data_IF_807992082985
#
_entry.id   IF_807992082985
#
_cell.length_a   1.000
_cell.length_b   1.000
_cell.length_c   1.000
_cell.angle_alpha   90.00
_cell.angle_beta   90.00
_cell.angle_gamma   90.00
#
_symmetry.space_group_name_H-M   'P 1'
#
loop_
_entity.id
_entity.type
_entity.pdbx_description
1 polymer ?
#
# COMPACT_ATOMS: atom_id res chain seq x y z
N UNK A 1 1.51 -32.04 7.82
CA UNK A 1 -0.03 -31.84 8.47
C UNK A 1 -0.08 -30.52 7.54
N UNK A 2 -1.06 -30.53 6.26
CA UNK A 2 -1.27 -29.29 5.73
C UNK A 2 -2.39 -29.10 6.13
N UNK A 3 -2.21 -27.13 6.70
CA UNK A 3 -3.17 -26.54 7.51
C UNK A 3 -4.28 -26.15 6.63
N UNK A 4 -5.02 -26.65 6.77
CA UNK A 4 -6.74 -26.41 6.03
C UNK A 4 -6.80 -24.47 5.98
N UNK A 5 -6.45 -24.28 5.27
CA UNK A 5 -6.33 -22.58 4.62
C UNK A 5 -8.16 -22.50 4.70
N UNK A 6 -8.62 -21.90 6.09
CA UNK A 6 -9.93 -21.66 6.40
C UNK A 6 -9.72 -19.92 5.48
N UNK A 7 -10.11 -20.08 4.45
CA UNK A 7 -10.92 -18.86 3.58
C UNK A 7 -11.73 -18.23 4.00
N UNK A 8 -11.26 -16.88 4.38
CA UNK A 8 -12.01 -16.03 5.56
C UNK A 8 -13.36 -15.59 4.70
N UNK A 9 -14.92 -15.55 5.50
CA UNK A 9 -15.87 -15.58 4.63
C UNK A 9 -16.00 -14.06 4.07
N UNK A 10 -16.77 -14.20 3.36
CA UNK A 10 -16.47 -12.66 2.22
C UNK A 10 -18.10 -12.15 2.59
N UNK A 11 -17.82 -10.98 3.42
CA UNK A 11 -19.00 -9.96 3.57
C UNK A 11 -19.99 -10.31 2.98
N UNK A 12 -21.14 -10.22 3.26
CA UNK A 12 -22.61 -10.22 2.56
C UNK A 12 -22.47 -8.93 1.41
N UNK A 13 -23.03 -8.97 0.24
CA UNK A 13 -23.16 -8.35 -1.07
C UNK A 13 -23.46 -6.39 -0.19
N UNK A 14 -24.82 -6.84 0.51
CA UNK A 14 -25.09 -5.64 1.05
C UNK A 14 -24.67 -4.58 2.23
N UNK A 15 -23.24 -5.36 2.61
CA UNK A 15 -22.75 -4.67 3.51
C UNK A 15 -22.26 -3.63 3.82
N UNK A 16 -22.46 -2.69 4.80
CA UNK A 16 -21.73 -1.22 4.85
C UNK A 16 -20.69 -1.41 4.78
N UNK A 17 -20.66 -0.30 4.55
CA UNK A 17 -18.74 0.53 4.05
C UNK A 17 -18.12 -0.58 5.70
N UNK A 18 -18.34 -0.09 6.99
CA UNK A 18 -17.72 -0.14 8.02
C UNK A 18 -17.32 -1.59 7.91
N UNK A 19 -18.54 -2.48 7.35
CA UNK A 19 -18.21 -4.17 8.07
C UNK A 19 -17.58 -4.83 6.29
N UNK A 20 -17.53 -4.07 5.62
CA UNK A 20 -16.90 -4.03 4.02
C UNK A 20 -14.98 -4.19 4.28
N UNK A 21 -15.40 -2.78 4.92
CA UNK A 21 -13.75 -2.15 5.42
C UNK A 21 -13.10 -3.27 6.59
N UNK A 22 -13.97 -3.67 7.52
CA UNK A 22 -12.90 -4.97 8.60
C UNK A 22 -12.06 -5.93 7.98
N UNK A 23 -13.06 -6.11 7.11
CA UNK A 23 -12.96 -7.26 6.36
C UNK A 23 -11.56 -7.22 5.51
N UNK A 24 -11.37 -6.00 4.46
CA UNK A 24 -10.90 -5.57 3.74
C UNK A 24 -9.77 -5.51 4.75
N UNK A 25 -9.29 -4.69 5.98
CA UNK A 25 -8.51 -3.77 6.60
C UNK A 25 -7.41 -4.99 7.17
N UNK A 26 -8.30 -5.91 7.69
CA UNK A 26 -7.63 -7.58 8.02
C UNK A 26 -7.09 -7.85 7.31
N UNK A 27 -7.33 -8.44 6.01
CA UNK A 27 -6.57 -8.47 5.06
C UNK A 27 -5.66 -8.31 4.56
N UNK A 28 -5.80 -6.44 4.30
CA UNK A 28 -4.65 -6.06 3.95
C UNK A 28 -3.47 -5.92 4.69
N UNK A 29 -4.14 -6.10 6.39
CA UNK A 29 -2.83 -6.26 7.49
C UNK A 29 -1.98 -7.30 7.05
N UNK A 30 -2.71 -8.02 7.06
CA UNK A 30 -2.22 -10.22 6.63
C UNK A 30 -1.16 -9.71 5.60
N UNK A 31 -1.35 -9.25 4.65
CA UNK A 31 -0.05 -9.26 3.02
C UNK A 31 0.69 -8.30 3.62
N UNK A 32 0.25 -6.78 4.50
CA UNK A 32 1.31 -6.07 5.01
C UNK A 32 2.06 -6.52 5.89
N UNK A 33 2.11 -7.60 6.55
CA UNK A 33 2.62 -7.59 7.53
C UNK A 33 3.70 -9.22 7.16
N UNK A 34 3.25 -10.24 6.04
CA UNK A 34 3.89 -11.21 5.61
C UNK A 34 4.82 -10.88 4.77
N UNK A 35 6.01 -12.26 5.51
CA UNK A 35 7.34 -11.50 5.01
C UNK A 35 7.77 -12.05 3.39
N UNK A 36 6.92 -12.87 3.04
CA UNK A 36 6.67 -12.94 1.65
C UNK A 36 5.32 -12.88 0.74
N UNK A 37 5.41 -12.17 -0.43
CA UNK A 37 3.88 -12.52 -0.83
C UNK A 37 3.45 -13.92 -1.41
N UNK A 38 4.57 -15.08 -1.22
CA UNK A 38 4.42 -16.46 -1.64
C UNK A 38 3.43 -17.05 -0.14
N UNK A 39 3.46 -16.38 0.94
CA UNK A 39 3.15 -16.80 2.16
C UNK A 39 1.36 -16.24 2.29
N UNK A 40 0.98 -15.50 1.16
CA UNK A 40 -0.24 -15.27 0.92
C UNK A 40 -0.15 -15.59 -0.46
N UNK A 41 -1.66 -16.50 0.30
CA UNK A 41 -2.28 -17.27 -1.65
C UNK A 41 -3.07 -16.17 -2.59
N UNK A 42 -3.32 -16.58 -3.57
CA UNK A 42 -3.86 -15.89 -4.58
C UNK A 42 -5.09 -15.81 -4.20
N UNK A 43 -5.56 -17.51 -3.80
CA UNK A 43 -7.32 -17.40 -3.50
C UNK A 43 -7.73 -16.30 -2.15
N UNK A 44 -6.72 -15.81 -1.48
CA UNK A 44 -7.12 -15.27 -0.34
C UNK A 44 -7.31 -14.02 -1.06
N UNK A 45 -6.00 -13.07 -1.79
CA UNK A 45 -6.40 -11.70 -2.60
C UNK A 45 -7.66 -11.82 -3.11
N UNK A 46 -7.60 -12.87 -3.97
CA UNK A 46 -8.63 -12.91 -4.74
C UNK A 46 -10.34 -12.99 -3.97
N UNK A 47 -10.12 -13.28 -2.37
CA UNK A 47 -11.43 -13.11 -1.86
C UNK A 47 -11.60 -11.80 -1.13
N UNK A 48 -10.53 -11.00 -1.03
CA UNK A 48 -10.08 -9.58 -0.83
C UNK A 48 -10.78 -8.73 -2.01
N UNK A 49 -10.38 -9.42 -3.19
CA UNK A 49 -10.76 -8.88 -4.94
C UNK A 49 -12.45 -8.65 -4.69
N UNK A 50 -12.83 -9.67 -4.60
CA UNK A 50 -14.42 -10.07 -4.59
C UNK A 50 -15.05 -9.12 -3.50
N UNK A 51 -14.62 -8.91 -2.26
CA UNK A 51 -15.26 -7.87 -1.14
C UNK A 51 -15.37 -6.74 -1.66
N UNK A 52 -14.23 -6.60 -2.31
CA UNK A 52 -14.15 -4.88 -2.89
C UNK A 52 -15.07 -5.00 -3.99
N UNK A 53 -15.16 -6.08 -5.13
CA UNK A 53 -16.06 -5.90 -6.07
C UNK A 53 -17.99 -5.75 -5.59
N UNK A 54 -17.94 -6.58 -5.06
CA UNK A 54 -19.22 -6.77 -4.27
C UNK A 54 -19.41 -5.53 -3.56
N UNK A 55 -19.12 -4.55 -3.17
CA UNK A 55 -18.94 -3.08 -1.96
C UNK A 55 -19.25 -2.27 -3.29
N UNK A 56 -18.43 -2.00 -4.63
CA UNK A 56 -18.92 -1.42 -5.75
C UNK A 56 -20.35 -1.39 -6.19
N UNK A 57 -20.37 -2.77 -6.33
CA UNK A 57 -21.18 -3.30 -7.36
C UNK A 57 -23.08 -2.40 -6.94
N UNK A 58 -22.86 -3.38 -5.86
CA UNK A 58 -24.27 -3.23 -4.70
C UNK A 58 -24.34 -1.84 -4.52
N UNK A 59 -23.24 -0.53 -3.88
CA UNK A 59 -23.59 0.44 -3.90
C UNK A 59 -23.38 1.19 -4.85
N UNK A 60 -23.27 1.06 -6.34
CA UNK A 60 -23.24 1.73 -7.37
C UNK A 60 -24.55 1.32 -7.86
N UNK A 61 -25.39 0.20 -7.61
CA UNK A 61 -26.92 0.31 -7.88
C UNK A 61 -27.70 0.78 -7.25
N UNK A 62 -27.40 0.95 -5.89
CA UNK A 62 -28.39 1.60 -4.56
C UNK A 62 -27.71 3.15 -5.36
N UNK A 63 -26.70 4.07 -5.36
CA UNK A 63 -26.64 5.28 -6.13
C UNK A 63 -27.35 5.51 -7.11
N UNK A 64 -27.19 4.74 -8.02
CA UNK A 64 -28.22 5.18 -9.27
C UNK A 64 -29.44 4.71 -9.36
N UNK A 65 -30.19 3.71 -8.30
CA UNK A 65 -31.50 4.17 -7.99
C UNK A 65 -32.18 5.56 -7.11
N UNK A 66 -30.86 6.29 -6.66
CA UNK A 66 -31.60 7.70 -5.80
C UNK A 66 -31.43 8.45 -6.43
N UNK A 67 -30.66 8.40 -7.98
CA UNK A 67 -31.01 9.19 -9.21
C UNK A 67 -30.26 10.99 -8.55
N UNK A 68 -29.12 10.87 -7.53
CA UNK A 68 -28.31 11.74 -6.90
C UNK A 68 -26.94 12.17 -8.46
N UNK A 69 -26.85 13.01 -9.27
CA UNK A 69 -26.31 13.61 -9.43
C UNK A 69 -25.46 14.44 -8.21
N UNK A 70 -24.04 14.38 -8.21
CA UNK A 70 -23.09 15.24 -7.25
C UNK A 70 -22.87 14.85 -5.28
N UNK A 71 -23.71 13.76 -5.33
CA UNK A 71 -23.15 13.20 -3.90
C UNK A 71 -21.68 12.40 -3.77
N UNK A 72 -20.60 12.66 -3.12
CA UNK A 72 -19.45 11.45 -2.85
C UNK A 72 -20.06 10.32 -2.70
N UNK A 73 -19.37 9.22 -4.11
CA UNK A 73 -19.55 7.99 -4.29
C UNK A 73 -19.44 7.17 -3.37
N UNK A 74 -20.07 6.03 -2.95
CA UNK A 74 -19.58 5.45 -1.99
C UNK A 74 -18.17 4.68 -1.95
N UNK A 75 -17.63 4.69 -3.26
CA UNK A 75 -16.17 4.75 -3.79
C UNK A 75 -15.37 5.21 -3.57
N UNK A 76 -15.69 6.93 -3.63
CA UNK A 76 -14.75 7.49 -2.66
C UNK A 76 -14.20 7.67 -1.68
N UNK A 77 -15.57 7.35 -0.50
CA UNK A 77 -15.40 7.15 0.60
C UNK A 77 -14.67 5.96 1.47
N UNK A 78 -14.71 4.61 0.18
CA UNK A 78 -13.75 3.56 0.24
C UNK A 78 -12.69 3.84 -0.19
N UNK A 79 -11.89 5.05 -0.74
CA UNK A 79 -10.92 4.82 -1.65
C UNK A 79 -10.23 5.79 0.10
N UNK A 80 -10.69 6.55 0.28
CA UNK A 80 -10.33 7.99 1.46
C UNK A 80 -9.73 6.98 2.95
N UNK A 81 -11.17 5.74 3.16
CA UNK A 81 -10.00 4.78 3.90
C UNK A 81 -8.84 4.15 3.74
N UNK A 82 -8.50 3.48 2.36
CA UNK A 82 -7.25 3.17 1.98
C UNK A 82 -6.22 4.30 2.03
N UNK A 83 -6.62 5.62 2.11
CA UNK A 83 -5.73 6.43 1.91
C UNK A 83 -5.47 6.44 3.58
N UNK A 84 -6.45 6.42 4.90
CA UNK A 84 -6.12 6.59 5.86
C UNK A 84 -5.26 5.24 6.23
N UNK A 85 -5.71 4.18 6.24
CA UNK A 85 -4.75 2.73 6.57
C UNK A 85 -3.33 2.73 5.77
N UNK A 86 -2.56 3.54 4.38
CA UNK A 86 -1.91 3.42 4.35
C UNK A 86 -0.97 4.62 5.61
N UNK A 87 -1.52 5.60 5.84
CA UNK A 87 -0.93 6.69 6.72
C UNK A 87 -0.64 5.82 8.19
N UNK A 88 -1.47 5.61 8.61
CA UNK A 88 -1.42 5.28 9.44
C UNK A 88 0.05 3.80 9.75
N UNK A 89 0.04 2.81 8.75
CA UNK A 89 0.90 2.10 8.08
C UNK A 89 2.31 2.58 8.26
N UNK A 90 2.25 3.49 7.29
CA UNK A 90 3.57 4.31 6.91
C UNK A 90 4.25 4.81 7.88
N UNK A 91 3.21 5.69 8.75
CA UNK A 91 3.63 6.46 10.19
C UNK A 91 4.37 5.43 11.59
N UNK A 92 3.89 4.51 11.73
CA UNK A 92 4.44 2.89 12.20
C UNK A 92 5.79 2.92 11.83
N UNK A 93 5.94 2.48 10.42
CA UNK A 93 7.05 2.45 9.81
C UNK A 93 8.42 3.90 10.34
N UNK A 94 7.92 5.17 10.13
CA UNK A 94 8.30 5.87 10.04
C UNK A 94 9.05 6.46 11.86
N UNK A 95 7.99 5.95 12.75
CA UNK A 95 8.12 5.97 14.00
C UNK A 95 9.31 4.76 14.45
N UNK A 96 9.52 3.70 14.04
CA UNK A 96 10.65 2.98 13.55
C UNK A 96 12.17 3.71 13.33
N UNK A 97 11.97 4.37 12.36
CA UNK A 97 13.01 4.72 11.83
C UNK A 97 13.44 6.14 12.80
N UNK A 98 12.89 6.51 13.76
CA UNK A 98 13.43 7.78 14.37
C UNK A 98 14.18 6.83 15.62
N UNK A 99 14.12 5.92 15.76
CA UNK A 99 15.03 5.65 16.65
C UNK A 99 15.78 4.84 16.06
N UNK A 100 16.69 4.55 14.52
CA UNK A 100 17.68 4.44 14.27
C UNK A 100 18.29 5.14 13.52
N UNK A 101 20.24 4.98 13.72
CA UNK A 101 20.85 6.49 12.92
C UNK A 101 21.59 5.30 12.10
N UNK A 102 22.30 6.31 11.51
CA UNK A 102 23.75 5.74 10.50
C UNK A 102 23.70 4.23 9.50
N UNK A 103 23.94 3.59 9.77
CA UNK A 103 24.26 2.56 8.37
C UNK A 103 23.34 1.63 8.93
N UNK A 104 22.61 1.05 10.33
CA UNK A 104 21.47 0.80 10.56
C UNK A 104 19.96 1.30 9.71
N UNK A 105 19.88 2.48 9.80
CA UNK A 105 18.66 3.23 9.26
C UNK A 105 19.19 2.63 7.93
N UNK A 106 20.17 3.21 6.89
CA UNK A 106 20.09 2.25 5.83
C UNK A 106 19.70 1.45 5.41
N UNK A 107 20.27 0.47 5.98
CA UNK A 107 19.85 -1.08 6.17
C UNK A 107 18.18 -1.13 6.39
N UNK A 108 17.77 -0.95 7.29
CA UNK A 108 16.24 -0.99 7.31
C UNK A 108 15.14 -0.44 6.51
N UNK A 109 15.56 1.04 6.04
CA UNK A 109 14.80 1.51 5.12
C UNK A 109 15.22 0.96 3.85
N UNK A 110 16.02 0.25 3.19
CA UNK A 110 16.10 -0.23 2.15
C UNK A 110 15.63 -1.33 2.17
N UNK A 111 15.67 -2.08 2.98
CA UNK A 111 14.60 -3.63 3.70
C UNK A 111 13.25 -3.27 3.79
N UNK A 112 12.84 -2.34 4.25
CA UNK A 112 11.43 -2.03 4.53
C UNK A 112 10.69 -1.80 3.25
N UNK A 113 11.63 -0.59 2.19
CA UNK A 113 10.99 0.00 0.86
C UNK A 113 11.00 -1.03 0.53
N UNK A 114 11.86 -2.18 0.03
CA UNK A 114 11.78 -3.07 -0.74
C UNK A 114 10.54 -4.30 -0.21
N UNK A 115 10.16 -4.68 0.80
CA UNK A 115 9.23 -5.26 1.36
C UNK A 115 7.89 -4.66 1.22
N UNK A 116 7.59 -3.40 1.30
CA UNK A 116 6.57 -2.35 1.14
C UNK A 116 6.38 -2.46 -0.60
N UNK A 117 7.26 -2.08 -1.10
CA UNK A 117 7.21 -1.94 -2.60
C UNK A 117 6.50 -3.61 -3.19
N UNK A 118 7.11 -4.48 -2.79
CA UNK A 118 6.68 -5.95 -3.17
C UNK A 118 5.14 -6.04 -2.91
N UNK A 119 4.89 -5.66 -1.78
CA UNK A 119 3.68 -6.04 -0.95
C UNK A 119 2.66 -5.18 -1.62
N UNK A 120 2.78 -3.85 -2.16
CA UNK A 120 1.98 -3.17 -2.63
C UNK A 120 2.01 -2.89 -3.82
N UNK A 121 2.89 -3.85 -4.61
CA UNK A 121 2.58 -4.33 -6.12
C UNK A 121 1.62 -5.47 -6.02
N UNK A 122 1.73 -6.37 -5.15
CA UNK A 122 1.22 -7.56 -5.29
C UNK A 122 -0.14 -6.67 -4.65
N UNK A 123 -0.82 -6.41 -4.09
CA UNK A 123 -2.26 -5.95 -3.24
C UNK A 123 -2.86 -4.77 -4.48
N UNK A 124 -1.97 -4.15 -5.41
CA UNK A 124 -2.49 -3.15 -6.50
C UNK A 124 -2.75 -4.63 -7.73
N UNK A 125 -2.24 -5.94 -7.97
CA UNK A 125 -2.12 -6.74 -8.73
C UNK A 125 -3.34 -7.45 -8.57
N UNK A 126 -3.80 -7.75 -7.35
CA UNK A 126 -4.57 -8.89 -7.19
C UNK A 126 -5.55 -8.41 -6.45
N UNK A 127 -5.53 -7.03 -5.52
CA UNK A 127 -6.62 -6.68 -4.49
C UNK A 127 -7.61 -5.52 -4.97
N UNK A 128 -6.82 -4.42 -6.24
CA UNK A 128 -7.40 -3.33 -6.30
C UNK A 128 -7.30 -3.92 -7.86
N UNK A 129 -7.26 -4.21 -8.84
CA UNK A 129 -7.86 -4.24 -10.49
C UNK A 129 -8.82 -3.79 -10.60
N UNK A 130 -9.63 -4.28 -9.62
CA UNK A 130 -11.63 -3.26 -10.26
C UNK A 130 -11.53 -2.38 -9.73
N UNK A 131 -11.13 -1.61 -8.91
CA UNK A 131 -10.80 0.35 -8.19
C UNK A 131 -10.32 0.62 -9.08
N UNK A 132 -8.82 0.02 -9.24
CA UNK A 132 -7.81 0.81 -10.85
C UNK A 132 -8.63 0.77 -12.22
N UNK A 133 -9.12 -0.28 -12.52
CA UNK A 133 -9.84 -0.41 -14.05
C UNK A 133 -11.00 0.79 -14.33
N UNK A 134 -11.97 0.53 -13.34
CA UNK A 134 -13.05 1.22 -13.41
C UNK A 134 -13.42 2.47 -12.72
N UNK A 135 -13.04 2.76 -11.51
CA UNK A 135 -13.15 3.61 -10.37
C UNK A 135 -12.07 5.02 -10.72
N UNK A 136 -10.70 4.31 -10.62
CA UNK A 136 -9.58 5.33 -10.89
C UNK A 136 -9.39 6.31 -12.06
N UNK A 137 -9.83 5.11 -13.25
CA UNK A 137 -9.84 6.01 -14.18
C UNK A 137 -10.73 6.99 -14.67
N UNK A 138 -12.20 6.67 -14.48
CA UNK A 138 -13.00 7.10 -13.94
C UNK A 138 -12.84 9.00 -13.64
N UNK A 139 -12.25 8.93 -12.27
CA UNK A 139 -12.52 10.05 -11.41
C UNK A 139 -11.40 11.00 -11.99
N UNK A 140 -10.07 10.15 -12.67
CA UNK A 140 -9.25 10.80 -13.91
C UNK A 140 -9.77 11.68 -14.75
N UNK A 141 -10.87 11.07 -15.92
CA UNK A 141 -11.45 11.21 -16.85
C UNK A 141 -12.55 12.63 -16.72
N UNK A 142 -13.11 12.50 -15.52
CA UNK A 142 -13.75 13.35 -14.71
C UNK A 142 -12.92 14.84 -14.07
N UNK A 143 -11.86 14.74 -14.89
CA UNK A 143 -11.04 15.75 -14.14
C UNK A 143 -10.51 16.13 -12.76
N UNK A 144 -10.48 15.08 -11.93
CA UNK A 144 -9.87 14.87 -10.58
C UNK A 144 -8.10 14.70 -10.26
N UNK A 145 -7.89 15.35 -9.95
CA UNK A 145 -6.17 15.27 -10.60
C UNK A 145 -5.19 15.02 -9.26
N UNK A 146 -6.05 14.55 -8.14
CA UNK A 146 -5.37 13.73 -6.85
C UNK A 146 -5.73 12.44 -7.08
N UNK A 147 -6.52 11.99 -7.52
CA UNK A 147 -6.32 10.44 -7.73
C UNK A 147 -5.31 9.43 -8.58
N UNK A 148 -4.92 8.60 -7.60
CA UNK A 148 -3.87 8.06 -8.05
C UNK A 148 -4.47 6.57 -8.32
N UNK A 149 -4.01 5.70 -9.08
CA UNK A 149 -3.69 4.19 -9.07
C UNK A 149 -3.08 3.61 -7.68
N UNK A 150 -3.59 2.40 -7.43
CA UNK A 150 -2.81 1.89 -6.04
C UNK A 150 -1.67 2.30 -5.88
N UNK A 151 -0.82 0.95 -6.78
CA UNK A 151 0.37 1.55 -6.75
C UNK A 151 1.24 3.15 -6.16
N UNK A 152 0.52 3.81 -7.11
CA UNK A 152 0.99 5.23 -7.51
C UNK A 152 0.74 6.05 -6.04
N UNK A 153 -0.47 6.09 -5.80
CA UNK A 153 -0.74 6.69 -4.45
C UNK A 153 0.12 6.53 -3.10
N UNK A 154 0.57 4.56 -3.23
CA UNK A 154 1.10 4.20 -1.92
C UNK A 154 2.77 4.98 -2.40
N UNK A 155 3.34 4.68 -3.57
CA UNK A 155 4.66 5.15 -3.66
C UNK A 155 4.41 6.53 -3.03
N UNK A 156 3.16 7.85 -3.81
CA UNK A 156 3.19 8.89 -3.03
C UNK A 156 2.59 9.06 -1.20
N UNK A 157 2.18 8.29 -0.75
CA UNK A 157 2.46 8.17 0.33
C UNK A 157 4.03 7.99 0.86
N UNK A 158 4.69 6.48 0.56
CA UNK A 158 5.68 6.14 1.40
C UNK A 158 6.83 7.92 0.87
N UNK A 159 6.49 8.28 -0.16
CA UNK A 159 7.65 9.60 -0.46
C UNK A 159 6.64 11.40 0.43
N UNK A 160 6.12 11.19 1.00
CA UNK A 160 5.59 12.36 1.62
C UNK A 160 5.59 11.92 2.74
N UNK A 161 5.22 10.70 3.73
CA UNK A 161 5.12 10.05 4.96
C UNK A 161 7.08 9.46 5.36
N UNK A 162 7.62 8.74 4.87
CA UNK A 162 8.92 7.88 5.35
C UNK A 162 10.11 9.03 4.68
N UNK A 163 9.85 8.99 3.17
CA UNK A 163 11.20 9.69 2.45
C UNK A 163 11.66 11.22 3.16
N UNK A 164 10.56 11.93 2.85
CA UNK A 164 10.54 13.38 3.04
C UNK A 164 10.99 13.41 4.75
N UNK A 165 10.12 13.06 6.05
CA UNK A 165 10.68 13.58 6.92
C UNK A 165 12.21 12.72 7.30
N UNK A 166 12.41 11.50 6.38
CA UNK A 166 14.01 10.96 6.76
C UNK A 166 15.33 12.01 6.27
N UNK A 167 14.88 12.70 4.42
CA UNK A 167 15.26 13.55 4.10
C UNK A 167 15.71 14.64 4.48
N UNK A 168 14.76 14.96 5.39
CA UNK A 168 14.50 16.49 6.09
C UNK A 168 15.69 16.87 6.43
N UNK A 169 16.70 16.24 6.98
CA UNK A 169 18.14 16.15 7.98
C UNK A 169 19.14 15.98 7.33
N UNK A 170 18.96 15.81 6.21
CA UNK A 170 20.51 15.26 5.01
C UNK A 170 20.65 13.59 5.64
N UNK A 171 20.18 12.96 6.59
CA UNK A 171 20.43 11.70 7.20
C UNK A 171 20.58 10.85 6.21
N UNK A 172 19.71 10.39 5.58
CA UNK A 172 19.74 9.27 4.30
C UNK A 172 20.44 9.60 3.15
N UNK A 173 20.86 10.68 2.68
CA UNK A 173 21.56 11.43 1.69
C UNK A 173 23.56 10.73 2.34
N UNK A 174 23.37 11.59 3.43
CA UNK A 174 24.58 10.94 3.97
C UNK A 174 24.93 10.12 4.49
N UNK A 175 24.01 8.76 4.20
CA UNK A 175 24.12 7.65 4.86
C UNK A 175 24.69 7.10 3.33
N UNK A 176 24.04 7.29 2.64
CA UNK A 176 24.27 6.83 1.20
C UNK A 176 25.55 7.11 0.74
N UNK A 177 25.59 8.37 0.71
CA UNK A 177 27.11 9.14 0.04
C UNK A 177 28.52 8.26 1.51
N UNK A 178 28.01 8.10 2.27
CA UNK A 178 28.88 7.10 2.94
C UNK A 178 29.02 5.67 3.01
N UNK A 179 27.95 4.96 2.36
CA UNK A 179 27.93 4.22 1.90
C UNK A 179 28.55 3.75 0.86
N UNK A 180 28.57 4.52 -0.44
CA UNK A 180 29.47 4.30 -1.49
C UNK A 180 30.79 5.08 -1.38
N UNK A 181 30.70 5.80 -0.42
CA UNK A 181 31.98 5.75 0.28
C UNK A 181 33.03 4.24 0.28
N UNK A 182 32.71 3.75 1.32
CA UNK A 182 32.66 2.60 1.80
C UNK A 182 33.07 1.44 0.64
N UNK A 183 32.22 1.66 0.08
CA UNK A 183 32.26 0.35 -1.25
C UNK A 183 33.24 0.94 -2.08
N UNK A 184 34.04 2.15 -2.53
CA UNK A 184 34.65 2.58 -3.12
C UNK A 184 36.34 2.57 -2.68
N UNK A 185 36.01 2.46 -0.91
CA UNK A 185 37.29 1.47 -0.23
C UNK A 185 37.25 0.15 -0.13
N UNK A 186 36.71 -0.68 -0.97
CA UNK A 186 36.79 -1.98 -1.39
C UNK A 186 36.10 -2.64 0.25
N UNK A 187 35.01 -2.22 0.97
CA UNK A 187 34.42 -2.72 1.90
C UNK A 187 32.87 -3.28 1.41
N UNK A 188 33.12 -4.30 1.54
CA UNK A 188 31.50 -5.18 1.09
C UNK A 188 30.12 -4.65 1.53
N UNK A 189 29.85 -3.49 0.55
CA UNK A 189 28.53 -3.27 0.69
C UNK A 189 27.55 -3.85 0.08
N UNK A 190 26.18 -3.67 0.43
CA UNK A 190 25.17 -4.17 0.27
C UNK A 190 24.51 -3.59 -1.08
N UNK A 191 24.93 -3.69 -2.21
CA UNK A 191 25.18 -2.79 -3.55
C UNK A 191 23.25 -2.69 -3.88
N UNK A 192 22.67 -3.92 -3.60
CA UNK A 192 21.18 -4.44 -3.68
C UNK A 192 20.58 -3.24 -2.89
N UNK A 193 20.94 -2.93 -1.21
CA UNK A 193 20.45 -2.16 -0.31
C UNK A 193 20.64 -0.61 -0.92
N UNK A 194 21.63 -0.31 -1.69
CA UNK A 194 21.99 1.22 -2.56
C UNK A 194 21.13 1.52 -3.35
N UNK A 195 20.76 0.39 -4.35
CA UNK A 195 19.74 0.57 -5.20
C UNK A 195 18.56 0.40 -4.89
N UNK A 196 18.41 0.16 -4.28
CA UNK A 196 16.63 0.02 -3.07
C UNK A 196 16.50 1.37 -2.36
N UNK A 197 17.71 2.27 -1.93
CA UNK A 197 17.55 3.36 -1.73
C UNK A 197 16.99 4.24 -2.24
N UNK A 198 17.79 4.07 -4.05
CA UNK A 198 18.12 5.00 -5.07
C UNK A 198 16.44 4.77 -5.34
N UNK A 199 15.82 3.64 -5.55
CA UNK A 199 14.72 2.96 -6.16
C UNK A 199 13.70 3.88 -5.36
N UNK A 200 13.64 4.11 -4.42
CA UNK A 200 13.03 4.75 -3.70
C UNK A 200 12.45 6.07 -3.00
N UNK A 201 13.88 7.15 -3.98
CA UNK A 201 13.98 8.49 -3.86
C UNK A 201 13.68 9.29 -5.15
#
# INVERSE_FOLDING_TARGET
MASSEYLPSLPPKTSNLATAWAFLEEGLDTIMKSDSTKDVPTTYAASLNAAVFNYHTSSTDEFKSRGSGLAQTPTSAFYDKVVIYLKVRLKNIRDTHNSLQGEELLRYYGTEWRRYEIRVSYMNRLVFPYLNRYWVKRERDEGRIKIYPMYTLALVQWKARVLDPINQKGRLADALLLAIERERNGQVTDEELVKDVIDSS
#
